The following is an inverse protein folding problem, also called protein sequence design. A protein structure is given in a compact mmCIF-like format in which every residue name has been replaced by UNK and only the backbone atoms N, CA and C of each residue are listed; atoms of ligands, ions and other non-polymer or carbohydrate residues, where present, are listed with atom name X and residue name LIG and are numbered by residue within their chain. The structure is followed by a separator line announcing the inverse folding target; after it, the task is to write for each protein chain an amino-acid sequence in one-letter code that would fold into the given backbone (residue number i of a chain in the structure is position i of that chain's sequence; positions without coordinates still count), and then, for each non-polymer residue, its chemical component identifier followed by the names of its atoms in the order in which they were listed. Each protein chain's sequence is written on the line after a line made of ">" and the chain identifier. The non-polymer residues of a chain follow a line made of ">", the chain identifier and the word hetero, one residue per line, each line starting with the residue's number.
data_IF_206788254876
#
_entry.id   IF_206788254876
#
_cell.length_a   1.000
_cell.length_b   1.000
_cell.length_c   1.000
_cell.angle_alpha   90.00
_cell.angle_beta   90.00
_cell.angle_gamma   90.00
#
_symmetry.space_group_name_H-M   'P 1'
#
loop_
_entity.id
_entity.type
_entity.pdbx_description
1 polymer ?
#
# COMPACT_ATOMS: atom_id res chain seq x y z
N UNK A 1 -18.39 48.66 -18.92
CA UNK A 1 -18.75 47.70 -18.01
C UNK A 1 -18.15 47.72 -16.87
N UNK A 2 -18.03 47.88 -15.58
CA UNK A 2 -17.21 47.64 -14.83
C UNK A 2 -16.77 46.16 -15.04
N UNK A 3 -15.59 45.38 -14.66
CA UNK A 3 -14.83 43.79 -14.44
C UNK A 3 -14.74 44.05 -12.81
N UNK A 4 -15.74 43.39 -12.26
CA UNK A 4 -16.34 42.73 -10.63
C UNK A 4 -15.00 41.77 -10.88
N UNK A 5 -14.27 42.06 -9.46
CA UNK A 5 -13.01 41.27 -9.16
C UNK A 5 -13.55 40.12 -8.71
N UNK A 6 -12.95 39.11 -8.79
CA UNK A 6 -13.47 37.11 -8.92
C UNK A 6 -12.53 37.34 -7.12
N UNK A 7 -11.76 38.38 -6.83
CA UNK A 7 -11.05 37.78 -5.37
C UNK A 7 -11.82 38.43 -4.13
N UNK A 8 -13.02 38.92 -4.13
CA UNK A 8 -14.04 38.71 -2.77
C UNK A 8 -14.85 38.02 -2.78
N UNK A 9 -15.03 37.31 -4.08
CA UNK A 9 -16.51 36.27 -4.08
C UNK A 9 -15.35 35.22 -3.37
N UNK A 10 -14.32 34.71 -3.16
CA UNK A 10 -13.41 33.64 -2.23
C UNK A 10 -13.57 33.61 -0.54
N UNK A 11 -13.22 35.05 -0.52
CA UNK A 11 -13.07 35.05 1.03
C UNK A 11 -14.30 35.13 1.49
N UNK A 12 -15.09 35.66 0.56
CA UNK A 12 -17.03 35.25 1.71
C UNK A 12 -17.22 33.48 1.96
N UNK A 13 -16.73 33.13 1.15
CA UNK A 13 -16.69 31.36 1.10
C UNK A 13 -15.96 31.03 1.92
N UNK A 14 -14.43 31.23 2.36
CA UNK A 14 -13.85 31.26 3.16
C UNK A 14 -14.29 31.25 4.61
N UNK A 15 -15.06 32.84 4.60
CA UNK A 15 -15.40 33.16 6.18
C UNK A 15 -16.49 31.75 6.53
N UNK A 16 -17.48 31.67 5.28
CA UNK A 16 -18.61 30.70 5.78
C UNK A 16 -18.56 29.46 6.08
N UNK A 17 -16.99 29.21 5.46
CA UNK A 17 -16.72 27.25 5.96
C UNK A 17 -16.21 27.21 7.39
N UNK A 18 -15.41 28.23 7.46
CA UNK A 18 -14.97 28.85 8.91
C UNK A 18 -15.94 28.89 10.03
N UNK A 19 -17.09 29.41 10.25
CA UNK A 19 -18.00 29.48 10.54
C UNK A 19 -18.56 28.09 10.81
N UNK A 20 -19.29 26.97 9.59
CA UNK A 20 -19.79 26.27 9.86
C UNK A 20 -18.41 25.31 10.37
N UNK A 21 -17.33 25.33 10.10
CA UNK A 21 -16.50 24.37 11.08
C UNK A 21 -16.45 24.46 12.46
N UNK A 22 -16.39 25.57 12.73
CA UNK A 22 -16.73 26.05 14.31
C UNK A 22 -17.98 25.82 14.91
N UNK A 23 -18.92 26.08 13.97
CA UNK A 23 -20.44 25.08 14.72
C UNK A 23 -20.53 23.71 14.52
N UNK A 24 -19.68 22.69 13.84
CA UNK A 24 -19.59 21.66 13.94
C UNK A 24 -18.75 21.24 15.19
N UNK A 25 -17.81 22.27 15.54
CA UNK A 25 -16.84 21.73 17.05
C UNK A 25 -17.66 21.62 17.82
N UNK A 26 -18.47 22.85 18.30
CA UNK A 26 -19.36 22.93 18.93
C UNK A 26 -20.68 22.09 19.31
N UNK A 27 -20.99 21.88 18.63
CA UNK A 27 -22.13 20.79 18.79
C UNK A 27 -21.85 19.64 19.10
N UNK A 28 -20.43 19.06 18.42
CA UNK A 28 -19.60 17.67 18.52
C UNK A 28 -18.98 17.61 20.08
N UNK A 29 -18.77 19.05 20.82
CA UNK A 29 -18.34 19.14 22.20
C UNK A 29 -19.30 19.05 23.31
N UNK A 30 -20.45 19.43 22.53
CA UNK A 30 -21.62 19.72 23.63
C UNK A 30 -22.29 17.89 23.72
N UNK A 31 -22.33 17.08 22.66
CA UNK A 31 -23.28 15.94 22.61
C UNK A 31 -22.22 14.70 23.44
N UNK A 32 -21.11 14.81 23.21
CA UNK A 32 -20.04 14.13 23.97
C UNK A 32 -18.71 14.50 24.89
N UNK A 33 -19.27 15.86 25.35
CA UNK A 33 -18.86 16.13 26.71
C UNK A 33 -16.89 16.50 26.17
N UNK A 34 -16.74 15.54 25.38
CA UNK A 34 -14.98 15.73 25.14
C UNK A 34 -14.69 16.07 23.28
N UNK A 35 -13.51 16.80 23.59
CA UNK A 35 -13.52 17.14 22.00
C UNK A 35 -12.54 15.86 21.11
N UNK A 36 -12.73 16.03 19.90
CA UNK A 36 -12.77 14.83 18.88
C UNK A 36 -11.27 14.29 19.13
N UNK A 37 -10.31 15.25 19.23
CA UNK A 37 -9.13 14.77 19.27
C UNK A 37 -8.52 14.34 20.58
N UNK A 38 -9.31 14.23 21.82
CA UNK A 38 -9.40 13.85 22.85
C UNK A 38 -9.47 12.49 22.90
N UNK A 39 -10.43 11.88 22.07
CA UNK A 39 -10.81 10.15 21.48
C UNK A 39 -9.75 9.80 21.29
N UNK A 40 -9.42 10.67 20.29
CA UNK A 40 -7.72 9.88 19.41
C UNK A 40 -6.94 10.13 20.21
N UNK A 41 -6.89 10.38 21.05
CA UNK A 41 -5.34 10.44 22.05
C UNK A 41 -5.75 9.02 23.06
N UNK A 42 -7.18 9.14 23.71
CA UNK A 42 -7.24 7.97 24.71
C UNK A 42 -7.12 6.46 23.42
N UNK A 43 -7.56 6.47 22.43
CA UNK A 43 -7.58 5.49 21.79
C UNK A 43 -5.97 4.93 21.50
N UNK A 44 -4.92 6.07 21.22
CA UNK A 44 -3.96 5.27 20.61
C UNK A 44 -3.30 5.20 22.54
N UNK A 45 -3.43 5.62 23.01
CA UNK A 45 -3.34 4.97 24.82
C UNK A 45 -3.41 3.93 25.33
N UNK A 46 -5.09 3.36 24.47
CA UNK A 46 -5.67 2.07 24.73
C UNK A 46 -4.56 0.70 23.71
N UNK A 47 -4.41 1.22 22.56
CA UNK A 47 -4.10 0.65 22.12
C UNK A 47 -2.39 0.05 22.55
N UNK A 48 -1.48 0.98 22.95
CA UNK A 48 0.17 0.74 24.16
C UNK A 48 -0.50 0.11 24.96
N UNK A 49 -1.52 0.16 26.46
CA UNK A 49 -1.74 -0.74 27.22
C UNK A 49 -1.98 -1.78 27.44
N UNK A 50 -3.13 -1.95 26.11
CA UNK A 50 -3.08 -3.90 25.84
C UNK A 50 -1.82 -4.47 25.63
N UNK A 51 -1.00 -3.56 24.64
CA UNK A 51 0.69 -4.36 24.59
C UNK A 51 1.53 -4.78 25.92
N UNK A 52 0.91 -4.29 26.65
CA UNK A 52 1.87 -4.66 28.28
C UNK A 52 1.35 -5.31 29.23
N UNK A 53 0.42 -5.83 29.20
CA UNK A 53 -0.38 -6.52 30.18
C UNK A 53 -1.65 -7.68 29.85
N UNK A 54 -0.39 -8.55 29.39
CA UNK A 54 -1.86 -10.12 29.38
C UNK A 54 -0.98 -11.31 28.98
N UNK A 55 -0.80 -12.01 30.02
CA UNK A 55 0.37 -13.78 29.37
C UNK A 55 1.75 -13.85 29.57
N UNK A 56 2.10 -13.92 30.66
CA UNK A 56 2.92 -15.29 30.82
C UNK A 56 2.34 -16.40 30.92
N UNK A 57 3.61 -17.26 30.24
CA UNK A 57 3.43 -18.82 30.03
C UNK A 57 2.50 -19.78 29.21
N UNK A 58 3.30 -19.67 27.87
CA UNK A 58 3.95 -21.24 27.35
C UNK A 58 4.96 -20.87 26.83
N UNK A 59 6.63 -21.44 26.78
CA UNK A 59 7.49 -21.07 26.20
C UNK A 59 7.14 -21.62 24.37
N UNK A 60 7.22 -20.16 24.15
CA UNK A 60 7.55 -20.07 22.33
C UNK A 60 8.43 -19.51 22.58
N UNK A 61 9.44 -19.90 22.06
CA UNK A 61 10.81 -19.04 21.68
C UNK A 61 10.66 -18.12 20.36
N UNK A 62 10.59 -17.05 20.96
CA UNK A 62 10.74 -15.76 19.91
C UNK A 62 12.15 -15.82 19.98
N UNK A 63 12.34 -16.52 19.07
CA UNK A 63 13.93 -16.15 18.45
C UNK A 63 13.20 -14.82 17.81
N UNK A 64 13.63 -13.27 18.19
CA UNK A 64 13.65 -12.18 17.57
C UNK A 64 15.06 -12.44 16.61
N UNK A 65 14.68 -13.02 15.39
CA UNK A 65 15.78 -12.81 14.66
C UNK A 65 15.51 -11.81 13.83
N UNK A 66 16.92 -11.14 13.76
CA UNK A 66 17.47 -9.86 13.55
C UNK A 66 16.98 -9.68 12.12
N UNK A 67 16.12 -9.26 11.05
CA UNK A 67 16.12 -8.91 9.83
C UNK A 67 17.27 -9.55 9.45
N UNK A 68 16.85 -10.94 8.43
CA UNK A 68 18.51 -11.29 7.37
C UNK A 68 18.04 -9.72 6.47
N UNK A 69 19.59 -9.38 6.67
CA UNK A 69 19.96 -8.52 5.52
C UNK A 69 19.11 -8.50 3.93
N UNK A 70 18.88 -10.06 2.89
CA UNK A 70 17.92 -10.11 2.30
C UNK A 70 16.40 -9.30 2.59
N UNK A 71 15.90 -9.25 3.34
CA UNK A 71 14.41 -9.42 3.91
C UNK A 71 14.45 -7.83 3.49
N UNK A 72 15.11 -6.58 4.37
CA UNK A 72 14.92 -5.77 4.42
C UNK A 72 15.61 -5.02 2.67
N UNK A 73 16.19 -5.65 2.39
CA UNK A 73 16.42 -5.40 0.49
C UNK A 73 15.28 -5.77 -0.42
N UNK A 74 14.37 -6.30 0.02
CA UNK A 74 13.07 -7.02 -0.57
C UNK A 74 11.91 -6.20 0.07
N UNK A 75 11.88 -5.59 1.12
CA UNK A 75 11.15 -4.93 1.68
C UNK A 75 11.13 -3.26 0.52
N UNK A 76 11.75 -2.95 0.98
CA UNK A 76 12.62 -1.73 -0.01
C UNK A 76 12.63 -1.57 -1.48
N UNK A 77 12.58 -2.69 -2.08
CA UNK A 77 12.17 -3.12 -3.39
C UNK A 77 10.60 -3.39 -3.90
N UNK A 78 10.18 -3.89 -2.51
CA UNK A 78 8.36 -3.94 -3.11
C UNK A 78 7.55 -2.54 -2.84
N UNK A 79 8.80 -2.11 -1.99
CA UNK A 79 8.03 -0.72 -1.68
C UNK A 79 7.71 0.15 -2.99
N UNK A 80 9.07 0.16 -3.70
CA UNK A 80 9.13 1.50 -4.43
C UNK A 80 8.90 1.06 -5.80
N UNK A 81 8.54 -0.22 -5.95
CA UNK A 81 7.55 -0.95 -7.09
C UNK A 81 5.94 -0.63 -7.00
N UNK A 82 5.86 -0.61 -5.96
CA UNK A 82 4.34 -0.48 -5.34
C UNK A 82 4.03 0.88 -5.64
N UNK A 83 5.08 2.23 -5.35
CA UNK A 83 4.80 3.09 -5.94
C UNK A 83 4.84 3.68 -6.97
N UNK A 84 5.99 2.37 -8.36
CA UNK A 84 5.68 3.28 -9.61
C UNK A 84 4.85 2.01 -10.39
N UNK A 85 3.81 1.46 -9.56
CA UNK A 85 3.15 0.12 -10.80
C UNK A 85 2.24 1.06 -11.66
N UNK A 86 2.33 1.63 -11.31
CA UNK A 86 1.31 3.22 -12.63
C UNK A 86 2.19 3.00 -13.91
N UNK A 87 3.39 3.54 -13.39
CA UNK A 87 4.37 3.48 -14.99
C UNK A 87 4.97 2.08 -15.72
N UNK A 88 4.50 0.93 -14.29
CA UNK A 88 5.13 -0.44 -15.38
C UNK A 88 4.17 -1.11 -15.41
N UNK A 89 2.56 -0.90 -14.98
CA UNK A 89 1.59 -1.75 -15.89
C UNK A 89 1.53 -1.35 -17.11
N UNK A 90 1.64 -2.74 -18.01
CA UNK A 90 1.12 -2.16 -19.62
C UNK A 90 -0.10 -1.50 -20.26
N UNK A 91 -1.03 -2.18 -19.17
CA UNK A 91 -2.40 -1.54 -19.17
C UNK A 91 -2.52 -0.41 -18.31
N UNK A 92 -3.71 0.52 -18.89
CA UNK A 92 -4.29 1.55 -17.80
C UNK A 92 -5.11 1.95 -16.99
N UNK A 93 -5.28 2.35 -16.27
CA UNK A 93 -6.32 1.83 -14.93
C UNK A 93 -7.64 2.41 -15.89
N UNK A 94 -8.83 1.45 -15.61
CA UNK A 94 -10.23 2.42 -16.04
C UNK A 94 -10.56 3.27 -15.22
N UNK A 95 -11.47 3.83 -15.57
CA UNK A 95 -12.17 4.49 -14.95
C UNK A 95 -11.78 5.71 -13.80
N UNK A 96 -10.25 6.07 -14.27
CA UNK A 96 -9.54 6.98 -13.59
C UNK A 96 -9.22 6.50 -12.15
N UNK A 97 -9.17 5.04 -12.29
CA UNK A 97 -8.79 4.78 -10.72
C UNK A 97 -7.39 4.28 -11.20
N UNK A 98 -6.45 3.72 -9.98
CA UNK A 98 -5.70 3.69 -9.34
C UNK A 98 -4.70 2.14 -9.66
N UNK A 99 -3.65 1.70 -9.81
CA UNK A 99 -3.16 0.60 -9.79
C UNK A 99 -2.72 0.46 -8.12
N UNK A 100 -2.74 -0.67 -7.53
CA UNK A 100 -2.74 -1.17 -6.24
C UNK A 100 -1.79 -2.54 -6.04
N UNK A 101 -0.89 -2.64 -6.09
CA UNK A 101 -0.25 -4.11 -5.89
C UNK A 101 -1.06 -5.03 -4.73
N UNK A 102 -1.02 -6.34 -4.71
CA UNK A 102 -1.82 -7.05 -3.87
C UNK A 102 -0.97 -7.82 -4.08
N UNK A 103 -0.11 -8.72 -4.66
CA UNK A 103 1.33 -9.43 -4.09
C UNK A 103 2.80 -9.31 -4.82
N UNK A 104 3.50 -9.78 -3.82
CA UNK A 104 4.90 -10.41 -4.87
C UNK A 104 5.13 -11.66 -4.45
N UNK A 105 5.53 -12.42 -5.47
CA UNK A 105 6.23 -13.60 -5.58
C UNK A 105 7.96 -13.10 -6.52
N UNK A 106 8.78 -13.75 -5.21
CA UNK A 106 9.96 -13.49 -5.49
C UNK A 106 10.68 -14.66 -6.02
N UNK A 107 11.41 -14.88 -7.05
CA UNK A 107 11.97 -15.60 -7.40
C UNK A 107 13.40 -16.30 -6.29
N UNK A 108 13.07 -17.67 -5.02
CA UNK A 108 13.86 -17.79 -4.44
C UNK A 108 15.28 -17.55 -4.48
N UNK A 109 15.93 -18.69 -5.75
CA UNK A 109 17.16 -18.53 -5.59
C UNK A 109 17.55 -16.98 -5.82
N UNK A 110 17.30 -15.78 -5.93
CA UNK A 110 17.92 -14.45 -6.71
C UNK A 110 17.03 -13.48 -5.67
N UNK A 111 16.92 -12.16 -6.10
CA UNK A 111 16.31 -10.81 -5.88
C UNK A 111 15.81 -10.09 -6.75
N UNK A 112 16.80 -10.58 -8.14
CA UNK A 112 16.85 -9.85 -9.00
C UNK A 112 15.47 -9.70 -10.15
N UNK A 113 14.37 -11.26 -9.91
CA UNK A 113 13.26 -11.64 -10.30
C UNK A 113 11.87 -11.59 -9.32
N UNK A 114 10.79 -10.83 -10.04
CA UNK A 114 9.60 -11.15 -9.42
C UNK A 114 8.43 -10.63 -9.78
N UNK A 115 7.59 -11.77 -9.37
CA UNK A 115 6.17 -11.43 -10.29
C UNK A 115 5.41 -10.11 -9.34
N UNK A 116 4.59 -9.68 -9.74
CA UNK A 116 3.28 -8.74 -9.03
C UNK A 116 2.43 -8.67 -9.68
N UNK A 117 1.55 -8.40 -8.81
CA UNK A 117 0.33 -8.97 -9.11
C UNK A 117 -0.35 -7.34 -8.19
N UNK A 118 -1.51 -7.19 -9.14
CA UNK A 118 -1.80 -6.14 -9.29
C UNK A 118 -3.27 -5.43 -9.83
N UNK A 119 -3.85 -4.53 -9.13
CA UNK A 119 -5.45 -4.14 -9.62
C UNK A 119 -6.18 -2.81 -9.47
N UNK A 120 -6.71 -2.44 -9.96
CA UNK A 120 -7.19 -1.20 -9.73
C UNK A 120 -8.85 -1.35 -9.67
N UNK A 121 -9.04 -2.10 -9.03
CA UNK A 121 -10.50 -2.99 -8.68
C UNK A 121 -11.62 -2.97 -9.49
N UNK A 122 -11.11 -2.83 -11.03
CA UNK A 122 -11.82 -3.59 -12.24
C UNK A 122 -10.97 -4.49 -13.09
N UNK A 123 -9.86 -4.37 -12.96
CA UNK A 123 -9.26 -5.22 -13.76
C UNK A 123 -7.69 -5.62 -12.87
N UNK A 124 -7.23 -6.58 -12.85
CA UNK A 124 -6.25 -7.40 -12.62
C UNK A 124 -5.32 -7.79 -13.60
N UNK A 125 -4.31 -8.02 -13.14
CA UNK A 125 -3.02 -7.94 -13.99
C UNK A 125 -1.50 -8.81 -13.54
N UNK A 126 -0.84 -9.23 -13.97
CA UNK A 126 0.67 -10.18 -13.52
C UNK A 126 1.84 -9.28 -14.09
N UNK A 127 2.78 -8.87 -13.37
CA UNK A 127 4.16 -9.05 -14.25
C UNK A 127 4.88 -9.30 -13.65
N UNK A 128 6.31 -9.86 -14.55
CA UNK A 128 7.45 -10.17 -14.11
C UNK A 128 8.21 -9.15 -14.69
N UNK A 129 8.99 -8.88 -13.56
CA UNK A 129 10.26 -7.37 -13.09
C UNK A 129 11.14 -8.04 -13.21
N UNK A 130 12.07 -7.61 -13.70
CA UNK A 130 13.61 -7.40 -12.97
C UNK A 130 14.40 -6.26 -12.76
N UNK A 131 14.81 -6.47 -11.68
CA UNK A 131 15.42 -5.66 -10.95
C UNK A 131 17.00 -5.02 -11.78
N UNK A 132 17.07 -3.96 -12.15
CA UNK A 132 18.77 -3.77 -12.91
C UNK A 132 19.62 -4.03 -11.49
N UNK A 133 21.20 -3.47 -12.43
CA UNK A 133 22.35 -3.58 -11.41
C UNK A 133 21.73 -2.00 -10.44
N UNK A 134 21.05 -1.50 -10.76
CA UNK A 134 20.81 -0.16 -9.77
C UNK A 134 19.10 -0.77 -9.90
N UNK A 135 19.39 -0.49 -8.17
CA UNK A 135 18.41 -1.17 -7.68
C UNK A 135 16.79 0.05 -7.64
N UNK A 136 17.14 0.59 -8.73
CA UNK A 136 15.36 1.76 -8.84
C UNK A 136 15.14 1.52 -10.58
N UNK A 137 15.79 0.43 -11.22
CA UNK A 137 15.79 0.57 -12.71
C UNK A 137 14.85 -0.94 -12.84
N UNK A 138 13.79 -1.45 -12.69
CA UNK A 138 13.15 -2.00 -13.29
C UNK A 138 12.69 -2.44 -15.09
N UNK A 139 12.98 -3.71 -15.15
CA UNK A 139 12.05 -3.56 -16.59
C UNK A 139 11.14 -4.80 -16.53
N UNK A 140 9.90 -4.55 -17.38
CA UNK A 140 8.94 -5.55 -17.28
C UNK A 140 9.67 -6.62 -18.26
N UNK A 141 9.30 -7.64 -18.47
CA UNK A 141 9.87 -9.13 -19.06
C UNK A 141 9.07 -9.55 -19.71
N UNK A 142 7.76 -9.80 -18.56
CA UNK A 142 6.48 -10.04 -19.28
C UNK A 142 5.10 -9.99 -18.76
N UNK A 143 4.01 -9.69 -19.23
CA UNK A 143 2.84 -9.36 -18.92
C UNK A 143 2.02 -10.22 -18.96
N UNK A 144 0.69 -10.42 -18.37
CA UNK A 144 -0.03 -11.75 -17.63
C UNK A 144 -1.25 -10.73 -17.39
N UNK A 145 -2.79 -11.36 -17.98
CA UNK A 145 -3.99 -11.29 -17.67
C UNK A 145 -4.87 -12.69 -16.88
N UNK A 146 -5.67 -12.57 -16.64
CA UNK A 146 -6.01 -13.61 -15.99
C UNK A 146 -6.69 -14.75 -16.79
N UNK A 147 -6.95 -15.68 -16.76
CA UNK A 147 -7.02 -16.91 -17.86
C UNK A 147 -7.97 -17.69 -17.15
N UNK A 148 -8.39 -18.83 -17.94
CA UNK A 148 -9.43 -19.94 -17.57
C UNK A 148 -9.27 -20.24 -16.00
N UNK A 149 -8.05 -20.67 -15.86
CA UNK A 149 -7.74 -21.87 -14.57
C UNK A 149 -6.32 -21.00 -13.79
N UNK A 150 -5.54 -20.27 -14.67
CA UNK A 150 -4.38 -19.64 -14.28
C UNK A 150 -4.18 -18.12 -14.94
N UNK A 151 -2.87 -17.80 -14.71
CA UNK A 151 -2.32 -16.65 -15.56
C UNK A 151 -2.05 -16.73 -16.78
N UNK A 152 -2.61 -16.05 -17.89
CA UNK A 152 -2.14 -16.21 -19.20
C UNK A 152 -1.41 -14.92 -19.91
N UNK A 153 -0.22 -15.67 -20.42
CA UNK A 153 0.86 -14.41 -20.67
C UNK A 153 0.51 -13.70 -21.85
N UNK A 154 0.80 -12.78 -22.03
CA UNK A 154 -0.23 -11.49 -23.60
C UNK A 154 1.17 -10.88 -23.53
N UNK A 155 1.95 -10.75 -23.48
CA UNK A 155 3.52 -9.87 -23.91
C UNK A 155 4.23 -9.96 -23.17
N UNK A 156 5.30 -10.87 -23.78
CA UNK A 156 6.90 -11.16 -23.34
C UNK A 156 6.84 -12.37 -23.31
N UNK A 157 8.14 -13.05 -22.29
CA UNK A 157 8.54 -14.09 -22.15
C UNK A 157 8.96 -14.27 -20.64
N UNK A 158 8.23 -15.40 -20.24
CA UNK A 158 7.63 -16.06 -18.83
C UNK A 158 9.19 -17.06 -18.26
N UNK A 159 10.08 -16.29 -18.18
CA UNK A 159 11.60 -16.73 -18.10
C UNK A 159 11.76 -17.43 -16.87
N UNK A 160 11.32 -17.02 -15.74
CA UNK A 160 11.18 -17.80 -14.57
C UNK A 160 9.77 -18.65 -13.68
N UNK A 161 9.40 -19.31 -15.28
CA UNK A 161 8.11 -20.53 -14.79
C UNK A 161 9.26 -21.67 -14.66
N UNK A 162 8.30 -22.22 -13.06
CA UNK A 162 7.89 -22.93 -12.57
C UNK A 162 9.69 -23.31 -11.42
N UNK A 163 10.10 -21.93 -11.46
CA UNK A 163 11.06 -21.96 -10.27
C UNK A 163 10.57 -21.46 -8.78
N UNK A 164 11.03 -21.97 -7.41
CA UNK A 164 10.55 -21.60 -6.19
C UNK A 164 10.22 -20.33 -5.90
N UNK A 165 9.07 -20.09 -5.37
CA UNK A 165 8.88 -18.23 -5.28
C UNK A 165 8.42 -18.04 -3.89
N UNK A 166 8.97 -16.92 -3.39
CA UNK A 166 8.85 -16.63 -1.94
C UNK A 166 7.12 -15.14 -2.13
N UNK A 167 6.45 -15.85 -2.00
CA UNK A 167 5.15 -15.01 -1.34
C UNK A 167 5.39 -13.68 -0.41
N UNK A 168 5.08 -12.74 -0.51
CA UNK A 168 4.76 -11.51 0.45
C UNK A 168 3.27 -11.11 -0.29
N UNK A 169 2.76 -10.72 0.87
CA UNK A 169 1.14 -10.04 1.01
C UNK A 169 1.43 -8.65 1.92
N UNK A 170 1.09 -7.46 1.77
CA UNK A 170 0.90 -6.78 2.68
C UNK A 170 -0.03 -6.79 3.84
N UNK A 171 0.06 -6.48 4.82
CA UNK A 171 -0.64 -6.96 5.95
C UNK A 171 -0.75 -5.28 6.29
N UNK A 172 -2.01 -4.56 6.56
CA UNK A 172 -2.27 -2.98 6.60
C UNK A 172 -2.16 -2.52 8.04
N UNK A 173 -2.37 -3.89 8.86
CA UNK A 173 -2.52 -3.65 10.25
C UNK A 173 -0.96 -2.87 10.57
N UNK A 174 0.07 -3.66 9.78
CA UNK A 174 1.46 -3.26 9.94
C UNK A 174 1.96 -2.50 9.24
N UNK A 175 1.43 -2.24 8.10
CA UNK A 175 1.85 -1.50 7.08
C UNK A 175 3.15 -1.99 6.52
N UNK A 176 3.34 -3.14 6.38
CA UNK A 176 4.86 -3.90 6.18
C UNK A 176 3.80 -4.68 5.07
N UNK A 177 4.96 -5.50 3.87
CA UNK A 177 5.00 -6.93 3.55
C UNK A 177 5.46 -8.05 4.03
N UNK A 178 4.34 -8.85 3.98
CA UNK A 178 4.59 -10.07 4.91
C UNK A 178 4.73 -11.66 3.94
N UNK A 179 5.94 -12.01 4.57
CA UNK A 179 6.49 -12.95 4.01
C UNK A 179 4.98 -14.46 4.44
N UNK A 180 4.06 -15.13 3.11
CA UNK A 180 3.27 -16.05 3.84
C UNK A 180 3.84 -17.60 3.86
N UNK A 181 4.46 -18.04 3.10
CA UNK A 181 5.58 -19.41 2.61
C UNK A 181 6.96 -19.70 3.01
#
# INVERSE_FOLDING_TARGET
>A
MPAISSTRKYLTIFIVLGALFLAWIGVNKWQYGKMPWEMLKEANNRLNQEATSGVESEATTSNETKPQAPQAARQATMKDIAGKIGDLSPAKPVLGGKWYVTRFWFVSDGNNYAYVEYEDGHIMGRILVSAGEKSSAYKVVAYFEPGESDWALKQGEDTMAGKPLDLYEFDESKNEWVKKN
#
